data_IF_713989482109
#
_entry.id   IF_713989482109
#
_cell.length_a   1.000
_cell.length_b   1.000
_cell.length_c   1.000
_cell.angle_alpha   90.00
_cell.angle_beta   90.00
_cell.angle_gamma   90.00
#
_symmetry.space_group_name_H-M   'P 1'
#
loop_
_entity.id
_entity.type
_entity.pdbx_description
1 polymer ?
#
# COMPACT_ATOMS: atom_id res chain seq x y z
N UNK A 1 -14.17 2.08 -11.09
CA UNK A 1 -12.83 2.29 -10.67
C UNK A 1 -12.02 2.60 -11.71
N UNK A 2 -11.93 1.99 -12.76
CA UNK A 2 -10.69 3.09 -14.06
C UNK A 2 -11.23 4.70 -14.01
N UNK A 3 -12.55 5.02 -14.50
CA UNK A 3 -12.51 6.52 -14.44
C UNK A 3 -12.25 7.67 -13.16
N UNK A 4 -11.99 6.59 -11.72
CA UNK A 4 -11.16 6.56 -10.54
C UNK A 4 -9.84 7.04 -10.77
N UNK A 5 -9.76 6.01 -11.42
CA UNK A 5 -8.04 6.19 -11.81
C UNK A 5 -7.37 7.43 -12.88
N UNK A 6 -8.26 7.26 -13.94
CA UNK A 6 -8.45 8.38 -14.84
C UNK A 6 -7.85 9.39 -14.64
N UNK A 7 -8.92 10.11 -13.63
CA UNK A 7 -9.03 11.45 -13.01
C UNK A 7 -8.08 11.73 -12.32
N UNK A 8 -7.74 10.56 -11.47
CA UNK A 8 -6.06 10.60 -10.36
C UNK A 8 -5.23 11.06 -11.17
N UNK A 9 -4.78 10.35 -12.33
CA UNK A 9 -3.52 9.91 -13.53
C UNK A 9 -3.62 11.67 -13.91
N UNK A 10 -4.96 12.38 -14.30
CA UNK A 10 -5.02 13.56 -15.26
C UNK A 10 -5.35 14.91 -14.26
N UNK A 11 -5.59 14.39 -12.64
CA UNK A 11 -5.87 15.51 -11.81
C UNK A 11 -5.35 16.72 -11.59
N UNK A 12 -3.56 16.88 -12.24
CA UNK A 12 -3.48 18.02 -12.65
C UNK A 12 -3.71 18.99 -13.43
N UNK A 13 -4.34 18.26 -14.75
CA UNK A 13 -4.70 18.67 -15.99
C UNK A 13 -6.23 19.48 -15.56
N UNK A 14 -6.84 18.49 -14.63
CA UNK A 14 -8.07 18.96 -14.09
C UNK A 14 -7.94 20.21 -13.18
N UNK A 15 -7.24 20.20 -12.16
CA UNK A 15 -6.93 21.06 -11.66
C UNK A 15 -6.83 22.55 -12.22
N UNK A 16 -6.09 22.91 -13.57
CA UNK A 16 -6.02 23.60 -14.27
C UNK A 16 -6.80 24.13 -15.29
N UNK A 17 -7.71 23.35 -15.64
CA UNK A 17 -8.61 23.84 -16.19
C UNK A 17 -9.81 25.30 -16.03
N UNK A 18 -9.69 25.91 -16.88
CA UNK A 18 -10.46 27.15 -16.47
C UNK A 18 -11.66 27.10 -15.84
N UNK A 19 -12.55 25.82 -15.68
CA UNK A 19 -13.67 26.06 -15.46
C UNK A 19 -13.80 25.47 -14.21
N UNK A 20 -12.56 24.57 -13.54
CA UNK A 20 -12.53 24.51 -11.82
C UNK A 20 -11.53 25.32 -10.61
N UNK A 21 -10.52 26.20 -12.34
CA UNK A 21 -9.60 27.00 -11.32
C UNK A 21 -10.26 28.31 -10.28
N UNK A 22 -11.34 28.71 -10.62
CA UNK A 22 -11.95 29.14 -9.73
C UNK A 22 -12.68 28.73 -8.29
N UNK A 23 -13.01 27.01 -8.64
CA UNK A 23 -13.11 26.76 -7.09
C UNK A 23 -12.70 26.48 -6.23
N UNK A 24 -11.17 25.91 -6.81
CA UNK A 24 -9.74 25.65 -6.17
C UNK A 24 -9.34 26.65 -5.55
N UNK A 25 -8.90 28.11 -6.17
CA UNK A 25 -8.40 29.09 -5.74
C UNK A 25 -9.41 29.38 -4.32
N UNK A 26 -10.38 29.03 -3.79
CA UNK A 26 -11.45 29.39 -2.72
C UNK A 26 -11.00 28.32 -1.33
N UNK A 27 -10.46 27.11 -2.10
CA UNK A 27 -9.98 26.10 -1.06
C UNK A 27 -8.54 25.87 -1.11
N UNK A 28 -7.51 26.45 -0.17
CA UNK A 28 -6.55 26.51 -0.55
C UNK A 28 -5.45 24.95 -0.15
N UNK A 29 -5.98 24.92 0.84
CA UNK A 29 -5.73 23.50 1.35
C UNK A 29 -6.18 22.71 0.90
N UNK A 30 -6.86 22.26 0.32
CA UNK A 30 -7.72 21.01 -1.00
C UNK A 30 -6.73 21.36 -1.90
N UNK A 31 -6.29 22.40 -2.57
CA UNK A 31 -5.06 22.69 -3.96
C UNK A 31 -3.87 21.87 -3.39
N UNK A 32 -3.33 22.77 -2.30
CA UNK A 32 -2.04 21.75 -1.51
C UNK A 32 -2.01 20.70 -1.70
N UNK A 33 -2.48 19.85 -0.87
CA UNK A 33 -3.21 18.80 -0.66
C UNK A 33 -2.97 17.56 -2.70
N UNK A 34 -3.98 18.35 -2.95
CA UNK A 34 -4.01 17.43 -4.68
C UNK A 34 -3.04 17.83 -5.75
N UNK A 35 -2.16 18.99 -5.26
CA UNK A 35 -0.64 19.71 -5.95
C UNK A 35 -0.18 18.30 -5.26
N UNK A 36 0.03 17.77 -4.06
CA UNK A 36 1.62 16.77 -3.73
C UNK A 36 1.04 15.46 -4.23
N UNK A 37 -0.48 15.07 -4.34
CA UNK A 37 -1.32 14.10 -5.21
C UNK A 37 -0.65 14.09 -6.70
N UNK A 38 -1.29 15.48 -7.43
CA UNK A 38 -0.93 15.23 -8.95
C UNK A 38 0.39 14.50 -9.02
N UNK A 39 1.89 15.57 -8.06
CA UNK A 39 3.28 15.09 -8.56
C UNK A 39 3.34 14.00 -8.50
N UNK A 40 3.04 13.39 -7.32
CA UNK A 40 2.82 11.75 -7.74
C UNK A 40 2.39 10.97 -8.47
N UNK A 41 1.32 11.29 -9.01
CA UNK A 41 0.65 10.85 -10.06
C UNK A 41 1.30 11.05 -11.70
N UNK A 42 1.59 12.56 -11.93
CA UNK A 42 2.84 12.70 -12.61
C UNK A 42 3.61 11.67 -13.02
N UNK A 43 4.29 10.90 -12.71
CA UNK A 43 4.77 9.98 -13.00
C UNK A 43 4.43 8.46 -13.69
N UNK A 44 3.25 8.40 -13.48
CA UNK A 44 2.46 7.93 -14.56
C UNK A 44 1.87 8.25 -15.95
N UNK A 45 1.75 9.51 -16.32
CA UNK A 45 1.69 10.06 -17.18
C UNK A 45 2.68 9.72 -18.51
N UNK A 46 4.01 8.77 -18.31
CA UNK A 46 4.64 8.08 -19.22
C UNK A 46 4.70 7.03 -19.11
N UNK A 47 4.35 5.99 -20.13
CA UNK A 47 3.49 4.58 -20.45
C UNK A 47 5.38 3.85 -19.58
N UNK A 48 6.42 4.73 -20.19
CA UNK A 48 7.74 3.31 -19.85
C UNK A 48 7.97 4.02 -17.93
N UNK A 49 7.60 5.04 -17.86
CA UNK A 49 7.86 5.32 -16.25
C UNK A 49 6.56 4.85 -15.08
N UNK A 50 5.43 4.59 -15.79
CA UNK A 50 4.11 3.86 -15.02
C UNK A 50 4.79 1.92 -15.09
N UNK A 51 5.31 2.16 -16.05
CA UNK A 51 5.68 0.41 -16.23
C UNK A 51 6.97 -0.04 -15.38
N UNK A 52 7.87 0.94 -15.52
CA UNK A 52 8.78 1.08 -14.38
C UNK A 52 8.07 1.00 -12.94
N UNK A 53 7.64 2.25 -12.77
CA UNK A 53 6.86 1.80 -11.24
C UNK A 53 6.31 0.69 -10.72
N UNK A 54 5.71 0.33 -11.35
CA UNK A 54 4.84 -0.77 -11.54
C UNK A 54 6.00 -2.35 -11.49
N UNK A 55 6.29 -2.18 -12.08
CA UNK A 55 7.64 -3.13 -11.86
C UNK A 55 8.44 -3.10 -10.48
N UNK A 56 9.13 -1.87 -10.29
CA UNK A 56 9.51 -1.92 -9.01
C UNK A 56 8.43 -2.56 -7.94
N UNK A 57 7.17 -1.94 -7.67
CA UNK A 57 6.41 -2.18 -7.03
C UNK A 57 5.94 -3.64 -6.70
N UNK A 58 5.72 -4.57 -8.38
CA UNK A 58 5.73 -6.10 -8.01
C UNK A 58 6.66 -6.74 -7.39
N UNK A 59 8.17 -5.94 -7.24
CA UNK A 59 9.16 -6.36 -6.92
C UNK A 59 9.60 -6.57 -5.79
N UNK A 60 8.89 -5.06 -5.52
CA UNK A 60 9.34 -4.89 -3.51
C UNK A 60 8.09 -5.66 -3.28
N UNK A 61 6.73 -5.61 -3.63
CA UNK A 61 5.91 -6.88 -2.79
C UNK A 61 6.70 -8.22 -3.02
N UNK A 62 7.66 -8.74 -3.62
CA UNK A 62 7.68 -9.96 -3.94
C UNK A 62 8.65 -10.36 -2.79
N UNK A 63 9.90 -9.02 -3.12
CA UNK A 63 10.73 -9.08 -1.50
C UNK A 63 9.92 -9.46 -0.41
N UNK A 64 9.22 -8.38 0.03
CA UNK A 64 8.29 -8.69 1.45
C UNK A 64 8.00 -9.69 1.49
N UNK A 65 7.28 -10.33 0.79
CA UNK A 65 6.72 -12.19 0.52
C UNK A 65 7.40 -13.14 0.72
N UNK A 66 8.58 -12.49 0.15
CA UNK A 66 10.06 -13.87 0.23
C UNK A 66 10.77 -13.58 2.02
N UNK A 67 10.40 -12.39 2.21
CA UNK A 67 10.97 -12.00 3.71
C UNK A 67 9.93 -13.04 5.18
N UNK A 68 8.93 -12.47 4.94
CA UNK A 68 7.92 -13.87 5.54
C UNK A 68 8.09 -14.97 5.66
N UNK A 69 8.30 -15.95 4.21
CA UNK A 69 8.54 -17.13 3.80
C UNK A 69 10.35 -17.51 4.15
N UNK A 70 10.89 -16.63 4.67
CA UNK A 70 12.49 -16.81 4.93
C UNK A 70 12.42 -16.88 6.30
N UNK A 71 11.63 -16.11 7.33
CA UNK A 71 11.12 -15.64 8.91
C UNK A 71 10.41 -17.04 8.95
N UNK A 72 9.03 -17.15 8.55
CA UNK A 72 8.33 -18.59 8.57
C UNK A 72 9.50 -20.14 8.63
N UNK A 73 10.35 -20.03 7.64
CA UNK A 73 11.10 -20.94 7.71
C UNK A 73 11.93 -21.14 8.99
N UNK A 74 12.94 -20.29 9.44
CA UNK A 74 13.56 -19.83 10.60
C UNK A 74 13.14 -20.41 11.93
N UNK A 75 11.39 -20.12 11.85
CA UNK A 75 10.48 -20.08 13.32
C UNK A 75 10.37 -21.82 13.16
N UNK A 76 10.24 -22.31 11.92
CA UNK A 76 9.90 -23.54 12.00
C UNK A 76 8.42 -24.22 11.39
N UNK A 77 7.75 -22.73 11.17
CA UNK A 77 6.25 -22.61 10.94
C UNK A 77 5.84 -23.10 9.37
N UNK A 78 6.89 -23.49 8.35
CA UNK A 78 6.59 -23.55 6.89
C UNK A 78 5.62 -24.48 6.93
N UNK A 79 5.72 -25.34 7.21
CA UNK A 79 4.25 -26.16 7.63
C UNK A 79 2.84 -25.40 7.46
N UNK A 80 2.57 -24.53 7.89
CA UNK A 80 1.46 -23.57 8.77
C UNK A 80 1.09 -22.68 7.85
N UNK A 81 2.76 -21.80 7.53
CA UNK A 81 2.58 -20.66 6.78
C UNK A 81 3.43 -21.46 5.32
N UNK A 82 2.79 -21.13 4.60
CA UNK A 82 3.06 -21.42 2.87
C UNK A 82 3.63 -20.13 2.58
N UNK A 83 4.02 -20.24 1.14
CA UNK A 83 4.26 -18.83 0.22
C UNK A 83 3.22 -18.20 -0.04
N UNK A 84 1.86 -18.63 -0.34
CA UNK A 84 1.02 -18.04 -0.41
C UNK A 84 -0.11 -17.39 0.64
N UNK A 85 0.00 -17.90 1.95
CA UNK A 85 -0.32 -17.50 3.63
C UNK A 85 0.33 -16.45 3.19
N UNK A 86 1.98 -16.64 3.01
CA UNK A 86 2.83 -14.87 3.31
C UNK A 86 2.20 -13.83 2.43
N UNK A 87 1.76 -14.15 0.87
CA UNK A 87 1.15 -13.23 0.45
C UNK A 87 0.11 -12.56 1.03
N UNK A 88 -1.02 -13.45 1.52
CA UNK A 88 -2.26 -13.27 2.51
C UNK A 88 -1.45 -12.33 3.81
N UNK A 89 -0.78 -12.81 4.36
CA UNK A 89 -0.03 -11.60 5.36
C UNK A 89 -0.22 -10.54 4.97
N UNK A 90 0.75 -10.18 3.97
CA UNK A 90 1.45 -8.90 3.43
C UNK A 90 0.20 -7.97 2.93
N UNK A 91 -0.70 -8.63 2.54
CA UNK A 91 -2.18 -7.79 1.67
C UNK A 91 -3.06 -7.52 2.98
N UNK A 92 -2.83 -8.44 4.01
CA UNK A 92 -3.74 -8.25 5.87
C UNK A 92 -3.12 -6.97 6.14
N UNK A 93 -1.59 -7.04 6.06
CA UNK A 93 -1.27 -6.07 6.55
C UNK A 93 -1.08 -4.57 5.96
N UNK A 94 -0.97 -4.58 5.25
CA UNK A 94 -0.84 -3.51 3.96
C UNK A 94 -2.28 -2.43 4.16
N UNK A 95 -3.41 -3.61 4.46
CA UNK A 95 -4.67 -3.04 4.27
C UNK A 95 -4.92 -2.18 5.81
N UNK A 96 -4.10 -3.02 6.79
CA UNK A 96 -3.64 -2.33 7.93
C UNK A 96 -3.44 -1.00 8.51
N UNK A 97 -2.03 -1.42 7.87
CA UNK A 97 -1.74 -0.01 7.53
C UNK A 97 -1.97 1.51 7.18
N UNK A 98 -3.00 1.01 6.53
CA UNK A 98 -3.80 2.02 5.58
C UNK A 98 -4.46 2.85 6.23
N UNK A 99 -4.72 2.06 7.63
CA UNK A 99 -5.77 2.65 8.36
C UNK A 99 -5.18 3.41 9.74
N UNK A 100 -5.08 5.09 9.38
CA UNK A 100 -4.72 6.24 10.40
C UNK A 100 -5.21 5.67 11.45
N UNK A 101 -4.05 5.39 12.77
CA UNK A 101 -4.38 5.62 14.13
C UNK A 101 -3.37 5.22 14.67
N UNK A 102 -1.82 4.72 14.75
CA UNK A 102 -0.38 5.02 15.09
C UNK A 102 0.91 5.04 13.81
N UNK A 103 1.91 5.93 14.86
CA UNK A 103 3.00 6.57 13.92
C UNK A 103 3.66 4.96 13.63
N UNK A 104 4.14 5.12 12.44
CA UNK A 104 4.69 3.64 11.96
C UNK A 104 3.91 2.60 11.80
N UNK A 105 2.38 2.23 11.77
CA UNK A 105 1.64 1.77 11.96
C UNK A 105 2.16 -0.02 12.08
N UNK A 106 2.80 0.20 12.79
CA UNK A 106 3.53 -0.50 14.05
C UNK A 106 2.37 -1.97 14.86
N UNK A 107 1.31 -0.79 15.84
CA UNK A 107 0.74 -1.13 16.51
C UNK A 107 -0.87 -2.56 15.07
N UNK A 108 -1.03 -1.52 14.27
CA UNK A 108 -1.32 -2.38 13.33
C UNK A 108 -1.53 -3.61 12.50
N UNK A 109 0.21 -3.14 12.57
CA UNK A 109 0.64 -4.27 11.53
C UNK A 109 0.63 -5.39 12.42
N UNK A 110 1.18 -5.41 13.71
CA UNK A 110 1.58 -6.22 14.90
C UNK A 110 0.06 -7.12 14.77
N UNK A 111 -1.22 -6.19 15.20
CA UNK A 111 -2.25 -6.66 15.63
C UNK A 111 -2.94 -7.28 14.45
N UNK A 112 -2.38 -7.22 12.78
CA UNK A 112 -3.03 -7.92 11.49
C UNK A 112 -2.11 -9.33 11.36
N UNK A 113 -0.87 -9.46 11.78
CA UNK A 113 -0.07 -10.75 12.19
C UNK A 113 -0.59 -11.49 12.75
N UNK A 114 -0.81 -11.30 13.55
CA UNK A 114 -0.96 -12.04 15.19
C UNK A 114 -2.52 -12.87 15.14
N UNK A 115 -3.53 -11.65 14.33
CA UNK A 115 -4.87 -12.13 14.05
C UNK A 115 -5.11 -13.18 13.02
N UNK A 116 -4.50 -13.05 12.10
CA UNK A 116 -4.72 -13.77 10.73
C UNK A 116 -3.38 -15.44 10.69
N UNK A 117 -2.10 -15.12 11.35
CA UNK A 117 -1.56 -16.77 11.92
C UNK A 117 -2.21 -17.08 12.89
N UNK A 118 -2.87 -16.01 13.77
CA UNK A 118 -3.73 -17.37 14.77
C UNK A 118 -4.49 -17.82 14.51
N UNK A 119 -5.23 -17.27 13.41
CA UNK A 119 -6.27 -17.98 12.80
C UNK A 119 -5.94 -19.10 11.84
N UNK A 120 -4.43 -19.33 11.44
CA UNK A 120 -3.83 -20.59 10.79
C UNK A 120 -3.36 -21.81 12.37
N UNK A 121 -3.46 -21.03 13.23
CA UNK A 121 -2.75 -21.79 14.20
C UNK A 121 -1.63 -21.86 15.18
N UNK A 122 -1.08 -20.43 14.38
CA UNK A 122 0.41 -20.02 14.64
C UNK A 122 0.46 -19.47 16.24
N UNK A 123 0.91 -19.94 17.28
CA UNK A 123 1.70 -19.26 18.59
C UNK A 123 0.60 -17.63 18.34
N UNK A 124 0.79 -16.84 19.50
CA UNK A 124 0.64 -15.47 19.28
C UNK A 124 2.28 -14.74 20.08
N UNK A 125 3.23 -15.38 20.45
CA UNK A 125 4.41 -15.40 20.69
C UNK A 125 5.53 -15.75 19.73
N UNK A 126 5.07 -16.58 18.59
CA UNK A 126 5.69 -16.79 17.29
C UNK A 126 5.45 -16.39 16.67
N UNK A 127 3.79 -15.84 16.43
CA UNK A 127 2.98 -14.73 15.46
C UNK A 127 3.50 -13.22 15.81
N UNK A 128 4.42 -12.64 17.30
CA UNK A 128 4.66 -11.08 17.26
C UNK A 128 6.03 -10.91 16.69
N UNK A 129 7.13 -12.41 16.91
CA UNK A 129 8.38 -12.54 17.27
C UNK A 129 8.38 -11.98 15.54
#
# INVERSE_FOLDING_TARGET
>A
MLAGLLSLVFLDEIMTHHLLSGLFKKFPRLTSGLGHLALGVRAFHSFKTAGAVVALAVLQWFMDALNFYIVARAFGIENVIDGFKCMVLLFSVAAAASIPGVPGGFGNFEFAITKVAGSWGVDSETAFA
#
